data_IF_099833611616
#
_entry.id   IF_099833611616
#
_cell.length_a   1.000
_cell.length_b   1.000
_cell.length_c   1.000
_cell.angle_alpha   90.00
_cell.angle_beta   90.00
_cell.angle_gamma   90.00
#
_symmetry.space_group_name_H-M   'P 1'
#
loop_
_entity.id
_entity.type
_entity.pdbx_description
1 polymer ?
#
# COMPACT_ATOMS: atom_id res chain seq x y z
N UNK A 1 33.38 66.03 33.54
CA UNK A 1 33.91 65.28 32.72
C UNK A 1 32.10 64.41 32.82
N UNK A 2 31.13 63.67 32.71
CA UNK A 2 30.12 62.97 32.62
C UNK A 2 30.42 62.12 31.67
N UNK A 3 30.78 61.00 31.27
CA UNK A 3 30.35 59.88 30.64
C UNK A 3 29.06 58.95 31.04
N UNK A 4 27.96 59.31 30.30
CA UNK A 4 27.01 58.80 30.16
C UNK A 4 27.15 57.76 29.76
N UNK A 5 26.97 56.45 30.29
CA UNK A 5 26.80 54.92 29.94
C UNK A 5 25.82 54.45 28.99
N UNK A 6 25.83 54.24 27.91
CA UNK A 6 24.78 53.63 27.04
C UNK A 6 24.16 52.28 27.33
N UNK A 7 23.40 52.30 28.03
CA UNK A 7 22.41 50.89 28.24
C UNK A 7 21.99 50.00 26.97
N UNK A 8 22.49 49.46 26.22
CA UNK A 8 22.03 48.58 25.16
C UNK A 8 20.66 47.69 25.71
N UNK A 9 19.91 48.01 25.14
CA UNK A 9 18.46 47.59 25.65
C UNK A 9 18.59 46.18 24.88
N UNK A 10 18.99 44.95 25.61
CA UNK A 10 18.35 44.02 24.85
C UNK A 10 17.37 43.73 24.74
N UNK A 11 17.05 43.16 23.35
CA UNK A 11 15.52 42.82 22.67
C UNK A 11 15.04 41.11 23.26
N UNK A 12 14.18 41.34 24.11
CA UNK A 12 12.88 40.95 24.61
C UNK A 12 12.76 39.68 23.79
N UNK A 13 13.29 38.49 23.19
CA UNK A 13 12.88 37.17 22.46
C UNK A 13 11.57 37.16 23.12
N UNK A 14 10.40 36.98 22.72
CA UNK A 14 9.18 37.47 22.44
C UNK A 14 8.81 36.09 22.78
N UNK A 15 7.68 35.67 23.70
CA UNK A 15 7.13 34.01 24.26
C UNK A 15 6.80 33.52 22.80
N UNK A 16 6.90 32.38 22.42
CA UNK A 16 6.65 31.75 20.97
C UNK A 16 4.69 31.71 21.23
N UNK A 17 4.21 32.69 20.37
CA UNK A 17 2.71 32.58 20.28
C UNK A 17 2.34 31.38 20.57
N UNK A 18 0.79 30.98 20.68
CA UNK A 18 -0.14 29.72 21.04
C UNK A 18 -0.23 29.19 19.50
N UNK A 19 -0.12 28.10 19.00
CA UNK A 19 -0.57 27.53 17.91
C UNK A 19 -2.16 27.55 18.01
N UNK A 20 -2.71 28.10 17.16
CA UNK A 20 -4.28 27.55 16.55
C UNK A 20 -4.68 26.22 16.08
N UNK A 21 -5.10 25.15 16.93
CA UNK A 21 -5.81 24.03 16.82
C UNK A 21 -7.03 24.27 16.18
N UNK A 22 -7.01 23.29 14.93
CA UNK A 22 -8.51 23.41 14.23
C UNK A 22 -8.39 21.96 14.02
N UNK A 23 -10.02 21.31 14.47
CA UNK A 23 -10.41 20.05 13.70
C UNK A 23 -10.08 20.53 12.31
N UNK A 24 -9.40 19.30 11.46
CA UNK A 24 -9.69 19.18 10.08
C UNK A 24 -9.88 18.00 9.69
N UNK A 25 -9.59 16.48 10.26
CA UNK A 25 -10.12 15.10 9.24
C UNK A 25 -10.51 14.19 10.82
N UNK A 26 -11.25 13.45 10.35
CA UNK A 26 -11.62 12.16 11.36
C UNK A 26 -11.44 11.28 10.13
N UNK A 27 -11.25 9.60 10.81
CA UNK A 27 -11.28 8.29 9.95
C UNK A 27 -11.71 7.38 10.76
N UNK A 28 -12.41 6.54 10.99
CA UNK A 28 -12.75 5.08 11.30
C UNK A 28 -14.30 5.90 12.39
N UNK A 29 -15.52 6.72 11.71
CA UNK A 29 -16.53 6.95 12.10
C UNK A 29 -17.80 5.67 13.12
N UNK A 30 -17.53 5.55 13.74
CA UNK A 30 -18.28 4.66 14.62
C UNK A 30 -19.94 4.66 14.19
N UNK A 31 -20.64 4.05 14.16
CA UNK A 31 -21.99 3.56 14.12
C UNK A 31 -22.85 3.66 15.69
N UNK A 32 -23.62 4.53 15.67
CA UNK A 32 -24.25 4.68 17.26
C UNK A 32 -24.89 3.25 18.10
N UNK A 33 -23.74 3.19 18.79
CA UNK A 33 -24.11 1.61 19.68
C UNK A 33 -22.84 0.65 19.42
N UNK A 34 -21.97 1.07 18.68
CA UNK A 34 -20.45 -0.18 17.71
C UNK A 34 -19.88 0.21 19.08
N UNK A 35 -19.23 -0.82 19.84
CA UNK A 35 -18.15 -1.25 20.84
C UNK A 35 -17.02 -0.95 19.70
N UNK A 36 -16.19 -0.34 20.66
CA UNK A 36 -14.91 -0.29 19.66
C UNK A 36 -13.98 -1.84 19.95
N UNK A 37 -13.48 -2.82 18.48
CA UNK A 37 -12.76 -3.24 18.76
C UNK A 37 -11.58 -3.06 19.41
N UNK A 38 -10.64 -4.13 20.46
CA UNK A 38 -9.59 -3.44 21.27
C UNK A 38 -8.44 -3.86 20.02
N UNK A 39 -8.71 -4.45 18.84
CA UNK A 39 -7.67 -4.90 17.39
C UNK A 39 -7.65 -3.79 16.81
N UNK A 40 -8.82 -3.01 16.57
CA UNK A 40 -9.04 -1.33 15.82
C UNK A 40 -8.16 -0.60 16.56
N UNK A 41 -8.04 -0.49 17.86
CA UNK A 41 -7.43 0.66 18.32
C UNK A 41 -5.40 0.74 17.82
N UNK A 42 -5.62 2.19 17.35
CA UNK A 42 -4.75 2.83 16.63
C UNK A 42 -3.17 2.54 17.83
N UNK A 43 -2.70 2.08 17.95
CA UNK A 43 -1.13 1.91 18.94
C UNK A 43 0.10 2.37 18.32
N UNK A 44 0.54 3.12 16.72
CA UNK A 44 1.54 3.22 16.56
C UNK A 44 0.82 4.45 15.59
N UNK A 45 1.19 5.63 15.19
CA UNK A 45 1.24 6.51 14.36
C UNK A 45 2.56 7.73 13.67
N UNK A 46 2.76 7.44 12.88
CA UNK A 46 3.99 7.97 12.03
C UNK A 46 3.97 8.45 10.66
N UNK A 47 4.26 9.77 10.75
CA UNK A 47 4.11 10.98 9.09
C UNK A 47 5.87 10.23 8.38
N UNK A 48 5.94 10.09 7.45
CA UNK A 48 6.99 9.84 6.64
C UNK A 48 8.41 11.42 6.76
N UNK A 49 9.35 11.25 6.17
CA UNK A 49 10.19 12.84 5.97
C UNK A 49 9.51 13.80 5.54
N UNK A 50 8.83 13.62 4.45
CA UNK A 50 7.86 14.92 3.82
C UNK A 50 6.85 15.37 4.64
N UNK A 51 5.89 14.30 5.13
CA UNK A 51 4.95 14.60 5.79
C UNK A 51 3.54 14.21 4.33
N UNK A 52 4.18 13.70 3.17
CA UNK A 52 3.17 13.11 2.01
C UNK A 52 2.72 11.76 2.33
N UNK A 53 3.10 10.99 3.36
CA UNK A 53 2.43 9.93 3.28
C UNK A 53 2.51 9.92 4.92
N UNK A 54 1.47 9.23 5.67
CA UNK A 54 0.81 8.97 6.79
C UNK A 54 0.99 7.04 7.35
N UNK A 55 1.60 6.56 8.09
CA UNK A 55 1.27 5.19 8.75
C UNK A 55 0.03 5.02 9.67
N UNK A 56 -0.64 4.18 9.85
CA UNK A 56 -0.97 3.99 11.05
C UNK A 56 -0.78 2.51 11.36
N UNK A 57 -0.21 1.60 13.16
CA UNK A 57 -0.68 0.70 13.17
C UNK A 57 -1.70 0.69 14.38
N UNK A 58 -2.25 -0.68 14.51
CA UNK A 58 -3.03 -0.96 15.49
C UNK A 58 -2.98 -2.27 16.07
N UNK A 59 -3.68 -2.13 17.37
CA UNK A 59 -3.38 -3.76 18.31
C UNK A 59 -3.82 -4.88 17.47
N UNK A 60 -4.31 -5.54 16.46
CA UNK A 60 -4.84 -5.99 15.64
C UNK A 60 -3.52 -6.52 14.81
N UNK A 61 -2.43 -5.69 14.14
CA UNK A 61 -0.82 -6.18 14.03
C UNK A 61 -1.38 -5.43 12.18
N UNK A 62 -2.34 -4.08 11.95
CA UNK A 62 -2.46 -4.02 10.62
C UNK A 62 -1.91 -2.89 10.66
N UNK A 63 -0.97 -2.27 9.91
CA UNK A 63 -1.10 -1.12 8.96
C UNK A 63 -1.19 -0.81 8.06
N UNK A 64 -2.00 0.43 8.02
CA UNK A 64 -2.91 1.33 7.12
C UNK A 64 -2.00 2.92 7.03
N UNK A 65 -1.69 2.57 5.30
CA UNK A 65 -1.13 4.21 5.00
C UNK A 65 -2.26 5.18 4.62
N UNK A 66 -1.49 6.11 4.54
CA UNK A 66 -2.50 7.10 4.05
C UNK A 66 -1.86 8.35 3.07
N UNK A 67 -1.84 8.69 2.01
CA UNK A 67 -1.50 9.65 1.45
C UNK A 67 -1.75 10.64 1.43
N UNK A 68 -1.09 12.29 1.84
CA UNK A 68 -1.68 13.56 1.38
C UNK A 68 -2.40 13.55 0.10
N UNK A 69 -3.32 14.59 -0.01
CA UNK A 69 -4.11 15.12 -1.54
C UNK A 69 -3.67 16.44 -1.79
N UNK A 70 -3.66 17.10 -1.05
CA UNK A 70 -3.09 18.05 -1.92
C UNK A 70 -2.21 18.73 -2.30
N UNK A 71 -0.94 17.77 -2.45
CA UNK A 71 0.18 17.53 -3.48
C UNK A 71 -0.19 17.87 -5.29
N UNK A 72 -1.31 16.88 -4.96
CA UNK A 72 -2.10 16.56 -6.73
C UNK A 72 -2.77 18.09 -7.26
N UNK A 73 -3.28 19.29 -6.68
CA UNK A 73 -3.87 20.26 -6.92
C UNK A 73 -2.82 21.13 -6.97
N UNK A 74 -1.93 21.21 -6.53
CA UNK A 74 -0.52 22.34 -7.02
C UNK A 74 -0.31 22.30 -8.15
N UNK A 75 -0.33 20.72 -8.93
CA UNK A 75 0.11 20.26 -10.24
C UNK A 75 -1.12 20.90 -11.40
N UNK A 76 -2.49 21.11 -10.76
CA UNK A 76 -3.28 21.09 -11.56
C UNK A 76 -3.93 22.43 -11.54
N UNK A 77 -3.47 23.84 -10.51
CA UNK A 77 -3.78 24.87 -10.20
C UNK A 77 -3.07 26.08 -11.29
N UNK A 78 -2.27 25.27 -11.85
CA UNK A 78 -1.17 26.31 -12.89
C UNK A 78 -2.25 26.94 -13.70
N UNK A 79 -3.15 26.45 -14.68
CA UNK A 79 -4.33 26.64 -15.81
C UNK A 79 -5.49 27.60 -15.16
N UNK A 80 -5.63 27.59 -14.14
CA UNK A 80 -6.20 28.91 -13.64
C UNK A 80 -5.10 29.92 -12.92
N UNK A 81 -5.05 31.24 -13.50
CA UNK A 81 -4.04 32.50 -12.81
C UNK A 81 -5.22 33.14 -12.26
N UNK A 82 -6.57 33.06 -12.52
CA UNK A 82 -7.72 34.04 -11.85
C UNK A 82 -8.27 33.73 -10.59
N UNK A 83 -7.31 32.61 -9.64
CA UNK A 83 -8.43 32.39 -8.48
C UNK A 83 -6.67 32.84 -7.42
N UNK A 84 -5.80 33.72 -7.30
CA UNK A 84 -4.57 34.38 -6.61
C UNK A 84 -5.48 35.39 -5.59
N UNK A 85 -6.55 35.58 -5.29
CA UNK A 85 -7.13 36.02 -4.22
C UNK A 85 -7.59 35.61 -3.21
N UNK A 86 -7.19 34.73 -2.98
CA UNK A 86 -7.54 33.43 -1.52
C UNK A 86 -6.06 33.05 -1.12
N UNK A 87 -5.81 33.00 0.16
CA UNK A 87 -4.69 32.24 0.53
C UNK A 87 -4.80 30.97 -0.05
N UNK A 88 -4.29 29.75 0.01
CA UNK A 88 -3.80 28.96 -0.29
C UNK A 88 -4.22 28.16 1.12
N UNK A 89 -5.49 28.47 2.04
CA UNK A 89 -5.45 27.51 3.16
C UNK A 89 -6.33 26.76 3.46
N UNK A 90 -6.13 25.46 2.89
CA UNK A 90 -6.31 24.13 2.78
C UNK A 90 -5.71 23.55 3.72
N UNK A 91 -6.13 23.06 4.74
CA UNK A 91 -5.28 22.52 6.02
C UNK A 91 -5.18 20.92 5.31
N UNK A 92 -3.84 20.36 5.54
CA UNK A 92 -3.77 19.33 4.26
C UNK A 92 -4.89 18.46 5.06
N UNK A 93 -5.66 17.34 3.84
CA UNK A 93 -6.19 16.22 4.03
C UNK A 93 -5.15 14.96 3.65
N UNK A 94 -5.91 14.33 4.34
CA UNK A 94 -5.27 12.51 4.13
C UNK A 94 -6.03 11.93 3.59
N UNK A 95 -6.13 11.18 2.70
CA UNK A 95 -6.99 9.50 1.65
C UNK A 95 -6.25 8.55 2.14
N UNK A 96 -6.97 7.51 2.20
CA UNK A 96 -6.78 5.94 2.19
C UNK A 96 -6.05 5.34 1.14
N UNK A 97 -4.58 4.77 0.95
CA UNK A 97 -3.74 4.41 0.24
C UNK A 97 -4.05 3.39 0.53
N UNK A 98 -3.31 1.92 1.15
CA UNK A 98 -3.70 0.83 1.45
C UNK A 98 -3.05 0.47 2.50
N UNK A 99 -3.14 -0.99 3.02
CA UNK A 99 -3.54 -2.04 4.33
C UNK A 99 -2.93 -3.03 3.71
N UNK A 100 -2.21 -3.41 4.89
CA UNK A 100 -1.75 -4.78 5.40
C UNK A 100 -1.76 -5.75 6.35
N UNK A 101 -1.75 -6.93 6.72
CA UNK A 101 -1.37 -7.36 7.81
C UNK A 101 -0.24 -7.70 8.16
N UNK A 102 0.83 -6.71 9.05
CA UNK A 102 2.15 -6.75 9.36
C UNK A 102 2.64 -8.11 10.28
N UNK A 103 1.98 -8.04 11.31
CA UNK A 103 2.25 -8.65 12.67
C UNK A 103 0.86 -9.77 12.44
N UNK A 104 0.84 -11.14 13.05
CA UNK A 104 0.14 -12.04 13.28
C UNK A 104 0.14 -13.04 14.86
N UNK A 105 -1.04 -13.07 15.67
CA UNK A 105 -0.47 -13.77 16.88
C UNK A 105 0.62 -14.71 16.81
N UNK A 106 1.52 -15.07 17.44
CA UNK A 106 2.54 -16.05 17.76
C UNK A 106 2.43 -16.47 19.04
N UNK A 107 2.91 -17.90 19.28
CA UNK A 107 3.09 -18.62 20.56
C UNK A 107 4.66 -18.92 20.70
N UNK A 108 5.04 -18.73 21.74
CA UNK A 108 6.31 -19.34 21.92
C UNK A 108 6.42 -20.57 22.67
N UNK A 109 6.49 -21.64 22.30
CA UNK A 109 6.56 -22.97 22.65
C UNK A 109 7.21 -23.23 24.25
N UNK A 110 8.61 -22.77 23.69
CA UNK A 110 9.82 -23.09 25.21
C UNK A 110 9.42 -21.89 26.10
N UNK A 111 9.18 -20.86 26.02
CA UNK A 111 9.13 -20.09 27.32
C UNK A 111 7.47 -19.69 27.71
N UNK A 112 6.59 -20.31 27.05
CA UNK A 112 5.03 -20.93 27.37
C UNK A 112 4.09 -18.98 27.26
N UNK A 113 4.91 -18.22 26.30
CA UNK A 113 4.45 -16.94 25.63
C UNK A 113 4.24 -16.49 24.81
N UNK A 114 2.63 -15.99 25.00
CA UNK A 114 1.79 -15.23 24.06
C UNK A 114 2.77 -14.17 23.83
N UNK A 115 2.64 -13.88 21.91
CA UNK A 115 3.36 -13.13 21.59
C UNK A 115 2.41 -12.32 20.66
N UNK A 116 1.63 -11.21 21.00
CA UNK A 116 0.75 -10.13 20.36
C UNK A 116 1.21 -9.64 18.97
N UNK A 117 -0.20 -9.59 18.37
CA UNK A 117 0.64 -9.01 16.62
C UNK A 117 0.32 -7.69 17.42
N UNK A 118 0.21 -6.17 17.68
CA UNK A 118 0.36 -5.72 17.92
C UNK A 118 1.23 -4.81 17.82
N UNK A 119 1.03 -3.76 17.14
CA UNK A 119 2.24 -2.73 16.35
C UNK A 119 2.49 -1.79 17.39
N UNK A 120 3.99 -2.28 17.91
CA UNK A 120 5.08 -1.41 19.12
C UNK A 120 5.10 0.05 17.90
N UNK A 121 5.62 0.35 17.07
CA UNK A 121 6.53 1.30 16.43
C UNK A 121 6.18 1.29 14.78
N UNK A 122 6.01 1.99 14.50
CA UNK A 122 6.54 2.42 12.72
C UNK A 122 7.87 3.23 12.62
N UNK A 123 8.43 2.75 11.99
CA UNK A 123 9.84 4.05 11.36
C UNK A 123 9.56 3.95 9.27
N UNK A 124 9.78 5.40 9.14
CA UNK A 124 9.59 5.32 7.36
C UNK A 124 11.14 5.15 7.53
N UNK A 125 11.46 4.70 6.19
CA UNK A 125 12.72 4.64 5.62
C UNK A 125 12.55 5.68 4.30
N UNK A 126 13.56 5.77 4.26
CA UNK A 126 13.54 6.41 2.70
C UNK A 126 13.12 6.24 1.76
N UNK A 127 11.96 6.83 0.60
CA UNK A 127 11.70 5.83 -0.50
C UNK A 127 12.20 5.94 -1.46
N UNK A 128 12.90 4.87 -2.57
CA UNK A 128 13.21 5.00 -3.50
C UNK A 128 12.57 4.36 -4.86
N UNK A 129 12.98 4.50 -6.13
CA UNK A 129 12.42 3.27 -6.95
C UNK A 129 10.96 3.58 -7.16
N UNK A 130 10.46 4.54 -6.67
CA UNK A 130 8.38 4.96 -6.40
C UNK A 130 7.87 3.88 -5.19
N UNK A 131 9.08 3.17 -4.70
CA UNK A 131 8.21 2.04 -3.51
C UNK A 131 8.27 2.66 -2.17
N UNK A 132 7.32 2.74 -1.27
CA UNK A 132 7.36 3.19 -0.25
C UNK A 132 8.00 2.11 0.86
N UNK A 133 8.95 2.58 2.20
CA UNK A 133 9.97 1.39 3.14
C UNK A 133 9.22 1.97 4.04
N UNK A 134 9.05 1.02 5.08
CA UNK A 134 8.82 1.31 6.59
C UNK A 134 9.30 -0.04 7.17
N UNK A 135 9.54 0.19 8.50
CA UNK A 135 10.01 -0.87 9.70
C UNK A 135 8.50 -0.90 10.82
N UNK A 136 8.18 -2.05 10.94
CA UNK A 136 7.38 -2.33 11.93
C UNK A 136 7.90 -3.18 12.53
N UNK A 137 7.42 -2.76 14.11
CA UNK A 137 7.37 -3.94 15.24
C UNK A 137 6.91 -4.31 16.14
N UNK A 138 7.12 -5.68 16.62
CA UNK A 138 6.31 -6.07 17.77
C UNK A 138 7.20 -6.57 19.18
N UNK A 139 6.44 -7.10 20.13
CA UNK A 139 7.47 -7.60 21.12
C UNK A 139 9.17 -8.59 20.78
N UNK A 140 9.06 -9.03 19.85
CA UNK A 140 9.48 -10.13 18.86
C UNK A 140 10.63 -10.14 17.22
N UNK A 141 9.76 -9.27 16.61
CA UNK A 141 10.25 -9.29 15.29
C UNK A 141 9.94 -7.73 14.87
N UNK A 142 11.13 -7.56 14.15
CA UNK A 142 11.29 -6.33 13.08
C UNK A 142 10.67 -7.08 11.65
N UNK A 143 9.78 -6.37 11.43
CA UNK A 143 9.55 -6.39 9.77
C UNK A 143 9.98 -5.11 8.86
N UNK A 144 10.76 -5.40 7.99
CA UNK A 144 10.81 -4.04 6.96
C UNK A 144 9.86 -5.19 5.65
N UNK A 145 9.38 -3.33 5.63
CA UNK A 145 8.05 -3.52 4.31
C UNK A 145 8.74 -2.93 3.32
N UNK A 146 8.56 -3.26 1.96
CA UNK A 146 8.25 -2.80 1.04
C UNK A 146 6.66 -2.64 0.36
N UNK A 147 6.53 -1.48 -0.25
CA UNK A 147 4.93 -1.31 -0.61
C UNK A 147 5.26 -0.57 -1.85
N UNK A 148 4.86 -0.76 -3.07
CA UNK A 148 5.09 -0.52 -4.06
C UNK A 148 3.63 -1.04 -5.34
N UNK A 149 2.91 -0.06 -5.68
CA UNK A 149 1.73 0.24 -6.55
C UNK A 149 2.45 -0.49 -8.19
N UNK A 150 1.80 -1.60 -8.89
CA UNK A 150 2.03 -2.18 -9.97
C UNK A 150 1.16 -2.34 -10.77
N UNK A 151 0.67 -1.61 -11.62
CA UNK A 151 -0.29 -1.77 -12.96
C UNK A 151 -0.08 -3.27 -13.68
N UNK A 152 -1.06 -4.64 -12.92
CA UNK A 152 -1.30 -5.11 -13.13
C UNK A 152 -1.66 -6.03 -14.45
N UNK A 153 -1.38 -6.12 -15.75
CA UNK A 153 -2.23 -6.79 -16.91
C UNK A 153 -2.79 -7.68 -16.63
N UNK A 154 -4.16 -8.32 -15.76
CA UNK A 154 -4.53 -9.31 -16.07
C UNK A 154 -5.24 -9.45 -17.48
N UNK A 155 -4.19 -10.62 -17.90
CA UNK A 155 -5.22 -11.43 -19.30
C UNK A 155 -6.14 -11.97 -18.91
N UNK A 156 -7.68 -11.59 -19.07
CA UNK A 156 -8.63 -12.65 -18.71
C UNK A 156 -9.32 -13.42 -19.63
N UNK A 157 -9.92 -14.71 -19.58
CA UNK A 157 -10.72 -15.21 -20.82
C UNK A 157 -9.73 -16.09 -21.77
N UNK A 158 -8.93 -17.73 -21.59
CA UNK A 158 -8.45 -17.80 -22.65
C UNK A 158 -9.10 -19.14 -22.47
N UNK A 159 -9.80 -19.24 -24.33
CA UNK A 159 -10.46 -20.26 -24.70
C UNK A 159 -9.56 -21.67 -24.71
N UNK A 160 -9.64 -21.84 -23.31
CA UNK A 160 -9.94 -23.50 -22.42
C UNK A 160 -11.28 -24.17 -22.66
N UNK A 161 -11.79 -24.71 -23.72
CA UNK A 161 -12.24 -25.73 -23.53
C UNK A 161 -11.99 -26.92 -22.64
N UNK A 162 -12.61 -26.75 -21.38
CA UNK A 162 -12.57 -27.42 -20.05
C UNK A 162 -13.55 -28.70 -20.68
N UNK A 163 -14.04 -29.06 -21.67
CA UNK A 163 -15.16 -30.24 -21.59
C UNK A 163 -15.03 -30.89 -22.94
N UNK A 164 -14.84 -31.77 -22.50
CA UNK A 164 -14.97 -33.58 -23.45
C UNK A 164 -13.77 -34.76 -23.05
N UNK A 165 -14.25 -34.94 -21.91
CA UNK A 165 -13.83 -35.96 -21.08
C UNK A 165 -15.24 -37.02 -20.72
N UNK A 166 -16.02 -37.39 -21.34
CA UNK A 166 -16.93 -38.25 -20.86
C UNK A 166 -16.31 -39.79 -20.68
N UNK A 167 -16.56 -40.66 -19.85
CA UNK A 167 -15.55 -41.34 -19.44
C UNK A 167 -16.13 -43.16 -20.10
N UNK A 168 -14.77 -43.92 -19.61
CA UNK A 168 -15.30 -44.86 -19.47
C UNK A 168 -13.66 -45.85 -19.39
N UNK A 169 -13.39 -45.88 -18.26
CA UNK A 169 -12.13 -47.17 -18.59
C UNK A 169 -11.85 -47.32 -17.02
N UNK A 170 -11.60 -48.13 -15.97
CA UNK A 170 -10.83 -48.10 -14.65
C UNK A 170 -9.10 -48.31 -14.85
N UNK A 171 -8.65 -48.09 -13.71
CA UNK A 171 -6.86 -48.52 -13.37
C UNK A 171 -6.17 -47.85 -13.20
N UNK A 172 -6.31 -47.12 -12.09
CA UNK A 172 -4.81 -47.56 -10.73
C UNK A 172 -3.46 -46.05 -11.47
N UNK A 173 -2.98 -46.33 -10.14
CA UNK A 173 -1.71 -45.57 -9.75
C UNK A 173 -0.75 -44.49 -10.67
N UNK A 174 -0.62 -43.30 -9.48
CA UNK A 174 0.62 -42.95 -8.62
C UNK A 174 1.18 -41.83 -9.49
N UNK A 175 1.73 -41.02 -8.88
CA UNK A 175 3.14 -40.44 -8.21
C UNK A 175 3.77 -39.21 -9.31
N UNK A 176 3.53 -37.92 -9.21
CA UNK A 176 4.78 -36.88 -8.84
C UNK A 176 5.70 -36.82 -10.51
N UNK A 177 5.67 -35.50 -10.52
CA UNK A 177 7.14 -35.06 -11.47
C UNK A 177 6.80 -33.72 -12.72
N UNK A 178 6.49 -32.23 -12.20
CA UNK A 178 7.92 -31.80 -12.57
C UNK A 178 8.39 -31.81 -14.36
N UNK A 179 8.55 -30.21 -14.64
CA UNK A 179 9.91 -30.69 -15.92
C UNK A 179 8.89 -30.29 -17.31
N UNK A 180 9.38 -29.74 -18.30
CA UNK A 180 10.26 -28.80 -18.56
C UNK A 180 9.90 -28.49 -19.94
N UNK A 181 10.42 -27.06 -20.45
CA UNK A 181 10.68 -26.39 -21.65
C UNK A 181 10.71 -27.62 -23.11
N UNK A 182 9.83 -26.95 -24.24
CA UNK A 182 10.32 -26.92 -25.18
C UNK A 182 10.20 -25.72 -26.14
N UNK A 183 11.65 -25.56 -26.69
CA UNK A 183 11.54 -24.42 -27.48
C UNK A 183 11.40 -25.35 -28.61
N UNK A 184 11.08 -24.46 -30.45
CA UNK A 184 11.23 -24.27 -31.40
C UNK A 184 10.14 -23.29 -31.61
N UNK A 185 11.21 -22.27 -33.13
CA UNK A 185 12.26 -22.23 -33.97
C UNK A 185 11.43 -21.77 -35.56
N UNK A 186 11.88 -20.93 -36.19
CA UNK A 186 11.58 -20.67 -37.19
C UNK A 186 10.27 -20.92 -38.34
N UNK A 187 10.05 -19.60 -38.68
CA UNK A 187 9.70 -19.23 -39.93
C UNK A 187 8.15 -19.23 -40.31
N UNK A 188 8.23 -18.02 -41.34
CA UNK A 188 7.27 -18.18 -41.83
C UNK A 188 5.83 -17.37 -42.45
N UNK A 189 6.45 -16.13 -42.90
CA UNK A 189 4.64 -15.34 -43.42
C UNK A 189 4.43 -15.57 -44.82
N UNK A 190 3.05 -16.51 -45.20
CA UNK A 190 2.58 -16.70 -46.45
C UNK A 190 1.26 -16.54 -45.66
N UNK A 191 0.67 -15.39 -46.79
CA UNK A 191 -0.92 -15.63 -47.83
C UNK A 191 -1.79 -15.37 -46.83
N UNK A 192 -2.39 -14.70 -46.70
CA UNK A 192 -3.70 -14.04 -47.12
C UNK A 192 -4.48 -15.15 -48.07
N UNK A 193 -5.13 -16.09 -47.23
CA UNK A 193 -6.53 -17.04 -48.14
C UNK A 193 -7.07 -17.39 -47.57
N UNK A 194 -8.31 -17.21 -46.31
CA UNK A 194 -9.35 -17.32 -45.66
C UNK A 194 -10.50 -17.58 -46.18
N UNK A 195 -10.98 -18.00 -46.51
CA UNK A 195 -12.44 -19.23 -47.35
C UNK A 195 -12.72 -19.55 -45.91
N UNK A 196 -13.51 -18.98 -45.02
CA UNK A 196 -14.55 -19.51 -44.32
C UNK A 196 -15.97 -20.39 -44.74
N UNK A 197 -16.15 -21.16 -44.20
CA UNK A 197 -17.71 -21.56 -44.51
C UNK A 197 -19.08 -21.17 -43.53
N UNK A 198 -19.93 -21.08 -44.55
CA UNK A 198 -21.31 -20.29 -44.08
C UNK A 198 -21.64 -21.42 -43.56
N UNK A 199 -21.84 -21.04 -42.05
CA UNK A 199 -21.67 -21.62 -40.56
C UNK A 199 -20.95 -21.48 -39.78
N UNK A 200 -21.89 -20.42 -38.95
CA UNK A 200 -21.06 -19.93 -37.82
C UNK A 200 -20.26 -20.49 -37.04
N UNK A 201 -18.94 -20.49 -36.42
CA UNK A 201 -18.47 -20.76 -35.29
C UNK A 201 -18.83 -19.96 -33.81
N UNK A 202 -19.44 -20.99 -32.91
CA UNK A 202 -19.54 -20.61 -31.75
C UNK A 202 -18.28 -19.18 -30.86
N UNK A 203 -18.77 -18.10 -31.42
CA UNK A 203 -17.69 -16.94 -29.78
C UNK A 203 -16.76 -17.17 -29.53
N UNK A 204 -15.92 -16.98 -30.67
CA UNK A 204 -14.37 -16.60 -29.89
C UNK A 204 -14.29 -15.33 -29.25
N UNK A 205 -14.19 -15.07 -28.00
CA UNK A 205 -13.85 -14.45 -26.83
C UNK A 205 -12.25 -14.10 -27.27
N UNK A 206 -12.18 -12.81 -27.49
CA UNK A 206 -10.83 -12.37 -27.50
C UNK A 206 -10.69 -12.34 -25.95
N UNK A 207 -9.47 -11.92 -25.60
CA UNK A 207 -8.61 -12.41 -24.28
C UNK A 207 -8.93 -10.46 -24.02
N UNK A 208 -9.71 -10.82 -22.84
CA UNK A 208 -9.57 -9.09 -22.53
C UNK A 208 -8.17 -8.56 -21.12
N UNK A 209 -7.87 -7.40 -21.65
CA UNK A 209 -6.83 -6.90 -20.64
C UNK A 209 -7.37 -5.87 -19.70
N UNK A 210 -7.97 -6.65 -18.48
CA UNK A 210 -8.08 -6.01 -17.62
C UNK A 210 -6.97 -5.19 -16.59
N UNK A 211 -6.53 -3.62 -16.98
CA UNK A 211 -5.19 -3.21 -15.67
C UNK A 211 -5.90 -2.77 -14.97
N UNK A 212 -5.53 -3.78 -13.49
CA UNK A 212 -5.82 -3.23 -12.31
C UNK A 212 -5.03 -2.68 -11.46
N UNK A 213 -4.97 -1.32 -10.62
CA UNK A 213 -3.59 -1.27 -9.54
C UNK A 213 -3.79 -2.24 -8.90
N UNK A 214 -2.63 -2.89 -8.57
CA UNK A 214 -2.68 -3.73 -7.33
C UNK A 214 -1.49 -3.30 -6.80
N UNK A 215 -1.26 -2.93 -5.20
CA UNK A 215 -0.14 -3.04 -4.10
C UNK A 215 0.16 -4.24 -3.99
N UNK A 216 1.74 -4.50 -4.44
CA UNK A 216 2.27 -5.29 -4.17
C UNK A 216 3.18 -5.36 -2.59
N UNK A 217 3.49 -5.93 -2.01
CA UNK A 217 3.77 -5.91 -0.71
C UNK A 217 4.81 -6.89 -0.15
N UNK A 218 6.09 -6.62 -0.48
CA UNK A 218 7.14 -7.53 0.03
C UNK A 218 8.11 -7.02 1.38
N UNK A 219 7.84 -8.53 2.09
CA UNK A 219 8.14 -8.24 3.81
C UNK A 219 9.60 -9.30 3.76
N UNK A 220 10.40 -8.61 4.49
CA UNK A 220 12.02 -9.14 5.21
C UNK A 220 11.49 -9.61 6.72
N UNK A 221 11.25 -10.12 7.32
CA UNK A 221 11.35 -10.47 8.84
C UNK A 221 12.86 -10.68 8.92
N UNK A 222 13.17 -9.59 10.05
CA UNK A 222 14.25 -9.70 11.29
C UNK A 222 13.51 -10.16 12.54
N UNK A 223 13.99 -11.54 12.73
CA UNK A 223 13.76 -12.25 13.89
C UNK A 223 15.27 -12.15 14.91
N UNK A 224 14.69 -10.96 16.27
CA UNK A 224 15.55 -10.82 16.78
C UNK A 224 15.81 -12.31 18.05
N UNK A 225 17.07 -13.19 17.76
CA UNK A 225 17.57 -14.28 18.09
C UNK A 225 18.25 -13.93 19.76
N UNK A 226 17.19 -13.94 20.56
CA UNK A 226 17.30 -13.98 22.30
C UNK A 226 17.10 -15.62 22.87
#
# INVERSE_FOLDING_TARGET
MNNGGAKTAVASVGAPQPLDWKFSQVFGERTAGEEVQEVDIISAIEFDGTGDHLATGDRGGRVVLFERTDTRDYAGHWRDLEKMDYPMNRHPEFRYKTEFQSHEPEFDYLKSLEIEEKINKIRWCQSANGALFLLSTNDKTIKFWKVQEKKVKKVCDMNVDSSKAMGNGPIVDSSISTSSKQFIENGGCIRNDFSFPTGGFPSLRLPVVVSNPECLFLRITIKHFF
#
